data_IF_155025320722
#
_entry.id   IF_155025320722
#
_cell.length_a   1.000
_cell.length_b   1.000
_cell.length_c   1.000
_cell.angle_alpha   90.00
_cell.angle_beta   90.00
_cell.angle_gamma   90.00
#
_symmetry.space_group_name_H-M   'P 1'
#
loop_
_entity.id
_entity.type
_entity.pdbx_description
1 polymer ?
#
# COMPACT_ATOMS: atom_id res chain seq x y z
N UNK A 1 10.90 11.95 -12.80
CA UNK A 1 11.59 12.00 -11.25
C UNK A 1 11.93 10.72 -11.56
N UNK A 2 13.59 10.55 -10.53
CA UNK A 2 13.98 9.19 -10.12
C UNK A 2 13.37 8.65 -9.18
N UNK A 3 13.53 6.98 -8.96
CA UNK A 3 13.09 6.16 -8.15
C UNK A 3 13.53 7.02 -7.02
N UNK A 4 15.01 6.90 -6.91
CA UNK A 4 15.13 7.76 -5.71
C UNK A 4 14.33 8.95 -4.61
N UNK A 5 13.75 9.53 -5.77
CA UNK A 5 13.09 10.40 -5.57
C UNK A 5 11.69 10.28 -5.11
N UNK A 6 11.37 9.40 -5.88
CA UNK A 6 10.14 8.82 -5.95
C UNK A 6 9.79 8.20 -4.55
N UNK A 7 10.68 7.04 -4.13
CA UNK A 7 10.93 6.70 -2.59
C UNK A 7 10.75 7.69 -1.79
N UNK A 8 11.88 8.63 -1.94
CA UNK A 8 11.86 9.72 -0.80
C UNK A 8 10.65 10.65 -0.92
N UNK A 9 9.80 10.83 -1.67
CA UNK A 9 8.60 11.49 -1.59
C UNK A 9 7.57 10.89 -1.01
N UNK A 10 7.56 9.40 -1.32
CA UNK A 10 6.73 8.66 -0.07
C UNK A 10 6.79 8.34 1.31
N UNK A 11 8.08 8.94 1.17
CA UNK A 11 8.58 8.47 2.81
C UNK A 11 9.30 7.28 3.43
N UNK A 12 9.98 6.69 1.99
CA UNK A 12 10.54 5.16 2.11
C UNK A 12 11.80 5.13 1.54
N UNK A 13 12.68 4.19 1.98
CA UNK A 13 14.37 4.15 1.70
C UNK A 13 14.41 3.45 0.11
N UNK A 14 15.00 3.77 -0.89
CA UNK A 14 15.16 3.05 -2.26
C UNK A 14 16.11 2.30 -1.98
N UNK A 15 17.39 2.29 -0.92
CA UNK A 15 18.71 1.41 -1.36
C UNK A 15 18.02 0.05 -0.83
N UNK A 16 17.35 -0.11 0.12
CA UNK A 16 16.98 -1.74 0.47
C UNK A 16 16.71 -2.03 -0.89
N UNK A 17 15.78 -1.78 -1.87
CA UNK A 17 14.39 -2.14 -2.01
C UNK A 17 15.18 -2.53 -4.07
N UNK A 18 16.03 -1.63 -4.31
CA UNK A 18 16.66 -1.99 -5.14
C UNK A 18 17.55 -3.22 -4.42
N UNK A 19 18.61 -3.12 -3.67
CA UNK A 19 19.21 -4.34 -3.52
C UNK A 19 18.54 -5.91 -3.70
N UNK A 20 17.31 -5.80 -2.91
CA UNK A 20 16.28 -6.77 -2.69
C UNK A 20 15.46 -7.31 -4.35
N UNK A 21 15.31 -5.88 -5.04
CA UNK A 21 14.70 -6.77 -6.56
C UNK A 21 15.70 -6.51 -7.30
N UNK A 22 16.92 -6.47 -7.60
CA UNK A 22 18.03 -6.25 -8.08
C UNK A 22 18.35 -5.08 -9.37
N UNK A 23 17.39 -4.41 -10.06
CA UNK A 23 17.86 -3.40 -10.56
C UNK A 23 16.22 -2.57 -10.86
N UNK A 24 17.18 -1.17 -11.12
CA UNK A 24 15.83 -0.21 -11.35
C UNK A 24 14.92 -0.73 -12.38
N UNK A 25 15.41 -1.37 -13.69
CA UNK A 25 14.24 -1.52 -14.56
C UNK A 25 12.89 -2.77 -13.56
N UNK A 26 13.47 -3.50 -12.51
CA UNK A 26 12.53 -4.40 -12.01
C UNK A 26 11.48 -3.41 -11.41
N UNK A 27 12.67 -2.70 -9.84
CA UNK A 27 11.54 -1.37 -9.31
C UNK A 27 10.32 -0.92 -10.01
N UNK A 28 10.75 -0.14 -11.48
CA UNK A 28 10.19 0.98 -12.10
C UNK A 28 9.26 -0.39 -12.68
N UNK A 29 9.00 -1.55 -12.91
CA UNK A 29 7.72 -2.14 -13.34
C UNK A 29 7.00 -2.34 -12.81
N UNK A 30 7.42 -2.76 -11.28
CA UNK A 30 6.68 -3.04 -10.02
C UNK A 30 5.76 -1.94 -9.51
N UNK A 31 6.30 -1.01 -9.31
CA UNK A 31 6.06 0.29 -9.27
C UNK A 31 4.82 0.81 -10.13
N UNK A 32 5.75 1.16 -11.26
CA UNK A 32 4.12 1.34 -12.72
C UNK A 32 2.76 0.24 -12.37
N UNK A 33 3.39 -0.95 -12.23
CA UNK A 33 1.93 -2.06 -11.61
C UNK A 33 1.44 -1.64 -10.70
N UNK A 34 1.84 -0.96 -9.70
CA UNK A 34 1.06 -0.78 -8.63
C UNK A 34 -0.40 0.20 -8.91
N UNK A 35 -0.01 1.19 -9.87
CA UNK A 35 -0.88 2.17 -10.40
C UNK A 35 -2.21 1.70 -10.51
N UNK A 36 -2.00 0.38 -11.39
CA UNK A 36 -3.37 -0.42 -11.75
C UNK A 36 -3.60 -1.94 -10.95
N UNK A 37 -2.85 -1.85 -9.83
CA UNK A 37 -3.66 -2.67 -9.25
C UNK A 37 -4.86 -2.48 -8.02
N UNK A 38 -5.60 -3.25 -7.79
CA UNK A 38 -6.99 -3.52 -7.73
C UNK A 38 -7.24 -3.42 -5.86
N UNK A 39 -6.14 -4.01 -5.21
CA UNK A 39 -6.20 -4.53 -3.98
C UNK A 39 -6.79 -3.02 -2.81
N UNK A 40 -6.35 -1.78 -2.77
CA UNK A 40 -6.84 -0.58 -2.01
C UNK A 40 -8.45 -0.59 -2.76
N UNK A 41 -8.66 -0.43 -3.83
CA UNK A 41 -10.02 -0.37 -4.05
C UNK A 41 -10.97 -1.66 -3.67
N UNK A 42 -10.52 -2.66 -3.96
CA UNK A 42 -11.11 -4.25 -3.14
C UNK A 42 -11.62 -3.79 -1.91
N UNK A 43 -10.77 -3.12 -1.14
CA UNK A 43 -10.66 -3.06 0.31
C UNK A 43 -11.47 -1.78 0.59
N UNK A 44 -11.69 -0.96 0.21
CA UNK A 44 -12.86 0.24 -0.25
C UNK A 44 -14.41 -0.49 -0.13
N UNK A 45 -14.76 -1.42 -1.34
CA UNK A 45 -15.58 -1.96 -1.98
C UNK A 45 -16.06 -2.76 -0.54
N UNK A 46 -15.27 -3.51 0.14
CA UNK A 46 -15.50 -5.00 1.36
C UNK A 46 -15.92 -3.89 2.34
N UNK A 47 -15.55 -2.78 2.46
CA UNK A 47 -15.93 -1.96 3.68
C UNK A 47 -17.08 -1.54 3.77
N UNK A 48 -17.87 -0.76 2.01
CA UNK A 48 -18.48 -0.42 2.20
C UNK A 48 -19.52 -1.47 1.61
N UNK A 49 -19.19 -2.42 1.77
CA UNK A 49 -20.36 -3.89 1.43
C UNK A 49 -20.67 -4.60 3.16
N UNK A 50 -19.61 -3.97 3.90
CA UNK A 50 -19.44 -4.94 5.24
C UNK A 50 -19.26 -5.98 5.15
N UNK A 51 -18.39 -6.39 4.27
CA UNK A 51 -17.63 -7.67 4.15
C UNK A 51 -16.65 -7.73 4.88
N UNK A 52 -16.39 -8.41 6.47
CA UNK A 52 -15.25 -7.96 7.06
C UNK A 52 -13.98 -9.18 6.82
N UNK A 53 -14.71 -10.25 6.20
CA UNK A 53 -13.76 -11.39 6.12
C UNK A 53 -12.54 -10.15 4.63
N UNK A 54 -13.46 -10.02 3.91
CA UNK A 54 -12.77 -9.79 2.48
C UNK A 54 -12.35 -8.72 2.90
N UNK A 55 -12.83 -7.89 3.70
CA UNK A 55 -11.74 -6.60 3.95
C UNK A 55 -10.46 -7.07 4.73
N UNK A 56 -10.47 -7.70 5.74
CA UNK A 56 -8.98 -7.98 6.37
C UNK A 56 -8.45 -8.85 5.21
N UNK A 57 -8.77 -9.76 3.99
CA UNK A 57 -8.10 -10.13 3.27
C UNK A 57 -7.39 -9.34 2.46
N UNK A 58 -8.11 -7.65 2.41
CA UNK A 58 -7.80 -6.94 1.29
C UNK A 58 -6.86 -6.14 1.92
N UNK A 59 -6.83 -5.92 3.45
CA UNK A 59 -5.34 -5.20 4.00
C UNK A 59 -4.34 -5.86 4.11
N UNK A 60 -4.96 -7.46 4.37
CA UNK A 60 -3.29 -7.77 4.26
C UNK A 60 -2.81 -8.52 3.23
N UNK A 61 -3.39 -8.68 2.08
CA UNK A 61 -3.06 -8.62 0.77
C UNK A 61 -1.69 -6.60 0.69
N UNK A 62 -2.72 -6.24 0.62
CA UNK A 62 -1.99 -4.93 0.56
C UNK A 62 -0.51 -4.77 1.27
N UNK A 63 -0.71 -4.66 2.65
CA UNK A 63 0.40 -4.94 3.69
C UNK A 63 1.54 -6.03 2.92
N UNK A 64 1.33 -6.75 2.47
CA UNK A 64 2.73 -8.01 1.78
C UNK A 64 2.93 -7.23 0.26
N UNK A 65 2.03 -5.97 -0.41
CA UNK A 65 2.19 -6.08 -1.62
C UNK A 65 3.69 -5.01 -1.18
N UNK A 66 2.77 -4.20 -0.08
CA UNK A 66 3.49 -3.04 0.01
C UNK A 66 5.32 -3.51 0.79
N UNK A 67 4.80 -4.61 1.37
CA UNK A 67 6.28 -4.90 1.77
C UNK A 67 7.39 -5.61 0.73
N UNK A 68 6.67 -6.10 -0.13
CA UNK A 68 7.74 -6.42 -1.26
C UNK A 68 8.34 -5.37 -1.80
N UNK A 69 7.62 -4.45 -2.22
CA UNK A 69 8.14 -3.09 -2.88
C UNK A 69 8.12 -1.59 -2.33
N UNK A 70 9.29 -2.22 -1.06
CA UNK A 70 9.29 -0.91 -0.18
C UNK A 70 8.58 0.22 0.23
N UNK A 71 7.16 0.26 -0.09
CA UNK A 71 6.36 0.82 0.43
C UNK A 71 6.31 1.07 1.58
N UNK A 72 6.74 1.66 2.42
CA UNK A 72 7.18 1.59 4.00
C UNK A 72 6.00 2.09 5.06
N UNK A 73 5.74 3.81 4.48
CA UNK A 73 4.91 4.16 5.23
C UNK A 73 3.13 3.34 4.99
N UNK A 74 3.01 2.93 3.61
CA UNK A 74 1.81 2.42 2.96
C UNK A 74 1.99 0.85 4.16
N UNK A 75 2.98 0.05 3.92
CA UNK A 75 3.11 -1.00 4.56
C UNK A 75 2.81 -0.77 6.28
N UNK A 76 2.70 -0.19 6.69
CA UNK A 76 2.80 -0.04 8.18
C UNK A 76 1.22 0.78 8.37
N UNK A 77 0.95 1.60 7.39
CA UNK A 77 -0.71 1.64 7.81
C UNK A 77 -1.73 0.35 7.48
N UNK A 78 -1.30 -0.28 6.53
CA UNK A 78 -1.97 -1.45 5.93
C UNK A 78 -1.90 -2.10 7.12
N UNK A 79 -1.19 -2.41 7.61
CA UNK A 79 -0.32 -3.84 8.69
C UNK A 79 -1.08 -3.38 10.37
N UNK A 80 -1.56 -2.11 10.25
CA UNK A 80 -2.09 -1.62 11.46
C UNK A 80 -3.92 -1.88 11.36
N UNK A 81 -4.05 -1.41 9.91
CA UNK A 81 -5.56 -1.83 9.45
C UNK A 81 -5.88 -3.24 9.74
N UNK A 82 -5.13 -4.28 8.73
CA UNK A 82 -4.69 -5.77 9.35
C UNK A 82 -5.32 -5.96 10.51
N UNK A 83 -4.52 -5.46 11.57
CA UNK A 83 -4.90 -5.97 12.74
C UNK A 83 -5.83 -5.40 13.59
N UNK A 84 -6.34 -4.76 13.58
CA UNK A 84 -8.01 -3.90 13.74
C UNK A 84 -9.01 -5.06 13.01
N UNK A 85 -8.77 -5.55 11.64
CA UNK A 85 -9.34 -6.34 10.63
C UNK A 85 -9.72 -7.23 11.38
N UNK A 86 -8.32 -8.14 12.25
CA UNK A 86 -8.26 -9.43 12.77
C UNK A 86 -9.52 -10.13 12.88
N UNK A 87 -10.09 -9.91 13.45
CA UNK A 87 -11.49 -10.80 14.44
C UNK A 87 -12.27 -10.52 13.06
N UNK A 88 -12.50 -10.00 12.34
CA UNK A 88 -13.29 -10.04 11.06
C UNK A 88 -15.07 -9.82 11.28
N UNK A 89 -14.54 -8.75 12.14
CA UNK A 89 -15.65 -8.02 13.04
C UNK A 89 -15.54 -6.30 12.60
N UNK A 90 -16.39 -5.91 11.92
CA UNK A 90 -16.51 -4.25 11.86
C UNK A 90 -17.38 -3.38 12.68
N UNK A 91 -17.70 -3.92 13.54
CA UNK A 91 -18.10 -3.57 14.82
C UNK A 91 -17.23 -2.59 15.36
N UNK A 92 -15.44 -3.10 15.44
CA UNK A 92 -14.37 -2.23 16.31
C UNK A 92 -14.17 -0.81 15.50
N UNK A 93 -13.61 0.22 16.22
CA UNK A 93 -13.37 0.96 15.45
C UNK A 93 -12.00 1.13 14.68
N UNK A 94 -12.28 0.92 12.94
CA UNK A 94 -11.22 0.86 12.56
C UNK A 94 -10.91 2.20 11.52
N UNK A 95 -12.02 3.26 11.69
CA UNK A 95 -11.87 4.49 11.18
C UNK A 95 -10.61 5.13 10.72
N UNK A 96 -9.56 5.71 12.00
CA UNK A 96 -8.41 5.92 11.78
C UNK A 96 -7.49 5.30 11.27
N UNK A 97 -7.00 3.95 11.50
CA UNK A 97 -7.03 3.09 10.68
C UNK A 97 -7.09 3.08 9.26
N UNK A 98 -7.64 3.11 8.66
CA UNK A 98 -8.34 3.34 7.08
C UNK A 98 -8.28 4.55 6.78
N UNK A 99 -8.19 5.66 7.07
CA UNK A 99 -7.93 6.66 7.05
C UNK A 99 -6.22 6.73 7.35
N UNK A 100 -5.47 6.36 7.70
CA UNK A 100 -4.19 6.36 7.00
C UNK A 100 -3.44 5.36 6.02
N UNK A 101 -4.47 4.19 6.12
CA UNK A 101 -4.52 3.80 4.66
C UNK A 101 -4.42 4.13 3.14
N UNK A 102 -5.53 5.26 3.42
CA UNK A 102 -5.96 6.06 2.37
C UNK A 102 -4.93 7.07 2.06
N UNK A 103 -4.80 7.73 3.08
CA UNK A 103 -3.59 9.05 2.93
C UNK A 103 -2.34 8.48 2.55
N UNK A 104 -1.80 7.47 3.08
CA UNK A 104 -0.82 6.66 2.41
C UNK A 104 -0.60 5.91 1.23
N UNK A 105 -2.01 5.45 0.79
CA UNK A 105 -2.24 5.42 -0.62
C UNK A 105 -2.08 6.14 -1.65
N UNK A 106 -2.88 7.26 -1.04
CA UNK A 106 -2.47 8.97 -2.33
C UNK A 106 -1.34 9.29 -2.01
N UNK A 107 -0.42 9.35 -1.10
CA UNK A 107 0.67 9.54 -1.36
C UNK A 107 1.70 8.72 -2.11
N UNK A 108 1.65 7.83 -1.81
CA UNK A 108 2.81 6.55 -3.07
C UNK A 108 1.56 6.34 -4.10
N UNK A 109 0.66 6.71 -4.63
CA UNK A 109 0.42 6.47 -6.02
C UNK A 109 0.42 7.86 -6.62
N UNK A 110 0.68 9.03 -5.71
CA UNK A 110 1.30 10.49 -6.23
C UNK A 110 2.78 10.48 -6.74
N UNK A 111 3.61 9.85 -5.47
CA UNK A 111 4.84 9.52 -5.73
C UNK A 111 5.24 8.83 -7.28
N UNK A 112 4.22 7.74 -7.43
CA UNK A 112 4.62 6.78 -8.69
C UNK A 112 4.52 7.56 -9.66
N UNK A 113 3.02 8.00 -10.00
CA UNK A 113 2.71 8.71 -10.87
C UNK A 113 4.21 9.92 -11.55
N UNK A 114 4.71 10.31 -10.73
CA UNK A 114 5.80 11.31 -10.89
C UNK A 114 6.85 10.42 -11.75
N UNK A 115 7.22 8.96 -11.74
CA UNK A 115 8.41 8.35 -12.49
C UNK A 115 7.67 8.05 -13.38
N UNK A 116 5.76 8.27 -14.26
CA UNK A 116 5.84 7.79 -15.05
C UNK A 116 5.75 9.62 -16.05
N UNK A 117 4.72 10.65 -15.29
CA UNK A 117 5.23 11.47 -15.99
C UNK A 117 6.60 12.03 -16.35
#
# INVERSE_FOLDING_TARGET
MTLQECYTKMGADYAPVLQRLGSERIVTKFALRFLEDKTFSGLCDALDAHDAEEAFRMAHTLKGICLNLGFEPLRQASSELTEELRGRDLSVDYADAFQAVKTRYQQTVSAIRGIAG
#
